data_IF_729913049331
#
_entry.id   IF_729913049331
#
_cell.length_a   1.000
_cell.length_b   1.000
_cell.length_c   1.000
_cell.angle_alpha   90.00
_cell.angle_beta   90.00
_cell.angle_gamma   90.00
#
_symmetry.space_group_name_H-M   'P 1'
#
loop_
_entity.id
_entity.type
_entity.pdbx_description
1 polymer ?
#
# COMPACT_ATOMS: atom_id res chain seq x y z
N UNK A 1 16.59 55.41 -3.11
CA UNK A 1 17.07 54.69 -4.03
C UNK A 1 16.41 53.75 -4.06
N UNK A 2 14.82 53.51 -5.06
CA UNK A 2 13.55 52.55 -5.27
C UNK A 2 14.05 51.61 -6.10
N UNK A 3 14.06 50.33 -5.74
CA UNK A 3 13.94 48.93 -6.34
C UNK A 3 13.34 48.74 -7.75
N UNK A 4 13.76 48.40 -8.57
CA UNK A 4 13.22 48.71 -10.27
C UNK A 4 12.84 46.86 -9.71
N UNK A 5 11.78 45.82 -9.55
CA UNK A 5 12.08 45.22 -9.34
C UNK A 5 10.50 44.32 -10.59
N UNK A 6 9.93 45.37 -11.51
CA UNK A 6 8.93 44.87 -12.36
C UNK A 6 8.85 44.62 -14.04
N UNK A 7 10.00 44.16 -14.47
CA UNK A 7 9.86 43.47 -16.09
C UNK A 7 9.98 41.34 -16.23
N UNK A 8 10.31 41.13 -14.63
CA UNK A 8 10.53 39.73 -14.93
C UNK A 8 8.98 38.65 -14.75
N UNK A 9 8.28 39.29 -13.73
CA UNK A 9 7.37 38.40 -13.65
C UNK A 9 5.91 38.13 -14.39
N UNK A 10 5.83 39.35 -15.06
CA UNK A 10 4.67 39.33 -16.04
C UNK A 10 5.23 38.50 -17.17
N UNK A 11 6.78 38.69 -17.84
CA UNK A 11 7.07 37.45 -18.74
C UNK A 11 6.93 36.04 -18.50
N UNK A 12 7.23 36.00 -16.72
CA UNK A 12 7.05 34.58 -16.21
C UNK A 12 5.74 34.22 -15.89
N UNK A 13 4.83 34.98 -15.87
CA UNK A 13 3.06 34.66 -15.54
C UNK A 13 2.47 34.24 -17.11
N UNK A 14 2.51 35.15 -17.64
CA UNK A 14 2.47 34.83 -19.24
C UNK A 14 3.28 33.07 -19.76
N UNK A 15 4.60 32.86 -19.56
CA UNK A 15 4.95 31.59 -19.82
C UNK A 15 3.71 30.24 -18.96
N UNK A 16 3.91 30.68 -17.83
CA UNK A 16 3.55 29.37 -17.05
C UNK A 16 1.39 29.59 -17.15
N UNK A 17 0.81 31.08 -17.89
CA UNK A 17 -0.26 30.68 -18.44
C UNK A 17 -0.74 29.77 -19.81
N UNK A 18 0.14 30.13 -20.96
CA UNK A 18 0.38 29.20 -21.72
C UNK A 18 0.98 28.08 -21.59
N UNK A 19 1.90 27.54 -20.57
CA UNK A 19 2.24 26.30 -20.38
C UNK A 19 1.22 25.53 -19.69
N UNK A 20 -0.02 25.70 -18.96
CA UNK A 20 -1.04 25.62 -18.01
C UNK A 20 -2.19 25.33 -19.61
N UNK A 21 -2.38 26.34 -20.26
CA UNK A 21 -2.91 25.80 -21.34
C UNK A 21 -2.72 24.89 -22.34
N UNK A 22 -1.21 24.59 -22.79
CA UNK A 22 -0.62 23.69 -23.09
C UNK A 22 -0.69 22.23 -22.84
N UNK A 23 -0.85 22.15 -21.01
CA UNK A 23 -1.06 20.90 -20.41
C UNK A 23 -2.31 20.42 -20.17
N UNK A 24 -3.06 21.20 -20.73
CA UNK A 24 -4.90 21.30 -20.43
C UNK A 24 -5.21 20.40 -21.60
N UNK A 25 -4.30 21.18 -22.74
CA UNK A 25 -4.59 20.53 -24.09
C UNK A 25 -3.99 19.34 -24.50
N UNK A 26 -2.46 18.87 -24.01
CA UNK A 26 -2.61 18.20 -24.20
C UNK A 26 -3.27 16.82 -22.75
N UNK A 27 -3.65 16.93 -22.29
CA UNK A 27 -4.12 16.19 -21.21
C UNK A 27 -5.71 15.59 -21.47
N UNK A 28 -6.17 16.59 -22.21
CA UNK A 28 -7.59 16.11 -23.52
C UNK A 28 -7.09 15.41 -24.29
N UNK A 29 -6.26 15.37 -25.01
CA UNK A 29 -5.67 14.87 -26.25
C UNK A 29 -4.72 13.51 -25.40
N UNK A 30 -4.23 13.02 -24.45
CA UNK A 30 -3.85 12.24 -24.21
C UNK A 30 -5.09 11.10 -23.78
N UNK A 31 -6.19 12.02 -23.24
CA UNK A 31 -7.67 11.31 -22.65
C UNK A 31 -7.98 10.98 -23.74
N UNK A 32 -8.47 11.39 -25.01
CA UNK A 32 -9.06 10.81 -26.42
C UNK A 32 -8.07 9.99 -27.52
N UNK A 33 -6.77 9.92 -27.40
CA UNK A 33 -5.83 9.01 -27.63
C UNK A 33 -6.40 7.51 -26.59
N UNK A 34 -6.32 7.49 -25.58
CA UNK A 34 -6.82 6.84 -24.26
C UNK A 34 -7.92 5.65 -24.76
N UNK A 35 -9.09 6.28 -25.25
CA UNK A 35 -10.05 5.96 -25.04
C UNK A 35 -10.78 5.43 -27.05
N UNK A 36 -9.98 5.87 -27.85
CA UNK A 36 -9.71 5.34 -29.16
C UNK A 36 -8.67 4.00 -28.93
N UNK A 37 -7.48 3.99 -28.28
CA UNK A 37 -6.75 2.95 -28.30
C UNK A 37 -7.29 2.00 -27.27
N UNK A 38 -8.36 2.23 -26.27
CA UNK A 38 -9.37 1.19 -25.91
C UNK A 38 -10.90 0.33 -26.82
N UNK A 39 -10.92 1.64 -27.94
CA UNK A 39 -11.59 1.15 -28.93
C UNK A 39 -11.05 0.02 -29.89
N UNK A 40 -9.83 0.38 -30.26
CA UNK A 40 -9.24 0.05 -31.41
C UNK A 40 -9.08 -1.84 -30.31
N UNK A 41 -8.97 -1.86 -29.03
CA UNK A 41 -8.61 -2.89 -28.49
C UNK A 41 -9.42 -3.76 -28.11
N UNK A 42 -11.25 -3.19 -28.23
CA UNK A 42 -12.56 -3.84 -28.51
C UNK A 42 -12.68 -4.26 -29.78
N UNK A 43 -12.43 -3.52 -30.76
CA UNK A 43 -12.73 -4.00 -32.21
C UNK A 43 -12.04 -5.53 -32.69
N UNK A 44 -11.01 -5.83 -32.11
CA UNK A 44 -10.19 -6.97 -32.30
C UNK A 44 -10.57 -8.43 -31.48
N UNK A 45 -11.48 -8.87 -32.66
CA UNK A 45 -11.60 -10.17 -32.18
C UNK A 45 -11.15 -11.12 -31.14
N UNK A 46 -10.11 -11.32 -31.56
CA UNK A 46 -9.22 -12.40 -30.62
C UNK A 46 -8.73 -11.49 -29.39
N UNK A 47 -8.62 -10.18 -29.15
CA UNK A 47 -8.34 -9.49 -28.41
C UNK A 47 -9.99 -9.72 -27.46
N UNK A 48 -11.02 -9.83 -27.46
CA UNK A 48 -12.20 -10.01 -27.31
C UNK A 48 -12.50 -11.41 -26.52
N UNK A 49 -12.02 -12.25 -27.42
CA UNK A 49 -11.89 -13.87 -27.09
C UNK A 49 -11.18 -13.96 -25.81
N UNK A 50 -9.66 -13.88 -26.39
CA UNK A 50 -8.98 -13.51 -24.87
C UNK A 50 -9.32 -13.47 -23.31
N UNK A 51 -10.16 -11.85 -23.33
CA UNK A 51 -11.01 -11.48 -22.09
C UNK A 51 -11.87 -12.18 -21.61
N UNK A 52 -12.65 -12.81 -22.53
CA UNK A 52 -13.67 -13.90 -22.53
C UNK A 52 -13.31 -14.63 -21.37
N UNK A 53 -11.90 -15.47 -22.15
CA UNK A 53 -11.71 -16.44 -21.40
C UNK A 53 -10.66 -16.38 -19.98
N UNK A 54 -10.71 -14.90 -20.18
CA UNK A 54 -9.73 -14.84 -18.68
C UNK A 54 -10.79 -14.50 -17.88
N UNK A 55 -12.02 -14.16 -18.51
CA UNK A 55 -13.38 -13.94 -17.32
C UNK A 55 -13.47 -15.43 -16.55
N UNK A 56 -13.70 -16.13 -17.74
CA UNK A 56 -14.37 -17.72 -17.42
C UNK A 56 -13.29 -18.48 -16.19
N UNK A 57 -11.59 -18.20 -17.13
CA UNK A 57 -10.96 -19.01 -16.20
C UNK A 57 -10.92 -18.63 -14.25
N UNK A 58 -11.40 -17.05 -14.96
CA UNK A 58 -11.34 -16.70 -13.48
C UNK A 58 -12.55 -17.15 -12.12
N UNK A 59 -13.63 -17.20 -12.98
CA UNK A 59 -14.61 -17.38 -12.46
C UNK A 59 -14.46 -19.32 -12.40
N UNK A 60 -14.26 -20.02 -13.03
CA UNK A 60 -13.50 -20.97 -12.81
C UNK A 60 -12.56 -21.66 -11.42
N UNK A 61 -11.59 -20.51 -11.81
CA UNK A 61 -10.66 -20.64 -10.49
C UNK A 61 -11.13 -20.10 -8.74
N UNK A 62 -11.99 -19.55 -9.01
CA UNK A 62 -12.71 -18.72 -8.17
C UNK A 62 -13.54 -20.01 -6.66
N UNK A 63 -14.20 -20.35 -8.15
CA UNK A 63 -15.25 -21.95 -7.80
C UNK A 63 -14.31 -22.68 -7.33
N UNK A 64 -13.02 -23.34 -8.20
CA UNK A 64 -11.95 -24.34 -7.23
C UNK A 64 -11.48 -23.93 -6.68
N UNK A 65 -11.30 -22.47 -5.80
CA UNK A 65 -11.19 -22.40 -4.56
C UNK A 65 -12.35 -22.31 -3.74
N UNK A 66 -13.34 -22.31 -3.92
CA UNK A 66 -14.37 -22.66 -2.71
C UNK A 66 -14.57 -23.68 -2.74
N UNK A 67 -14.75 -24.55 -3.35
CA UNK A 67 -14.65 -26.25 -3.40
C UNK A 67 -13.28 -26.57 -2.50
N UNK A 68 -12.10 -26.31 -2.85
CA UNK A 68 -10.93 -26.52 -1.78
C UNK A 68 -10.96 -25.73 -0.63
N UNK A 69 -11.60 -24.49 -0.42
CA UNK A 69 -12.27 -24.32 0.95
C UNK A 69 -13.29 -24.76 1.53
N UNK A 70 -13.82 -25.75 1.28
CA UNK A 70 -14.97 -26.08 1.67
C UNK A 70 -13.88 -27.98 1.81
N UNK A 71 -13.09 -27.87 1.41
CA UNK A 71 -12.02 -29.06 1.89
C UNK A 71 -11.70 -29.45 3.29
N UNK A 72 -11.83 -30.63 3.68
CA UNK A 72 -11.66 -30.85 5.35
C UNK A 72 -9.83 -30.88 5.13
N UNK A 73 -9.13 -31.11 4.81
CA UNK A 73 -7.67 -30.85 4.23
C UNK A 73 -6.89 -29.40 4.91
N UNK A 74 -8.11 -29.04 3.87
CA UNK A 74 -7.59 -27.56 3.34
C UNK A 74 -8.04 -26.41 4.61
N UNK A 75 -9.36 -27.12 5.36
CA UNK A 75 -9.77 -26.13 6.56
C UNK A 75 -8.81 -26.32 7.90
N UNK A 76 -7.89 -27.62 7.54
CA UNK A 76 -6.80 -28.30 8.57
C UNK A 76 -5.92 -27.27 8.61
N UNK A 77 -5.13 -27.20 7.11
CA UNK A 77 -3.61 -26.77 7.07
C UNK A 77 -4.02 -25.49 7.87
N UNK A 78 -5.27 -24.42 6.97
CA UNK A 78 -5.75 -23.64 7.12
C UNK A 78 -5.48 -22.81 8.65
N UNK A 79 -6.30 -23.49 9.40
CA UNK A 79 -6.54 -23.56 11.38
C UNK A 79 -4.69 -23.79 11.91
N UNK A 80 -4.08 -24.69 11.78
CA UNK A 80 -2.79 -25.02 11.95
C UNK A 80 -2.24 -23.34 11.56
N UNK A 81 -2.39 -22.71 10.15
CA UNK A 81 -1.78 -21.65 9.77
C UNK A 81 -2.23 -20.66 10.68
N UNK A 82 -3.57 -20.35 10.98
CA UNK A 82 -3.77 -19.47 12.01
C UNK A 82 -3.17 -19.29 13.29
N UNK A 83 -2.98 -20.76 13.65
CA UNK A 83 -2.71 -20.75 15.35
C UNK A 83 -1.50 -20.76 15.35
N UNK A 84 -0.31 -20.76 13.92
CA UNK A 84 1.36 -20.26 13.92
C UNK A 84 1.13 -19.37 14.42
N UNK A 85 0.55 -18.35 13.11
CA UNK A 85 0.51 -16.65 13.27
C UNK A 85 0.03 -15.90 14.81
N UNK A 86 -1.22 -16.80 15.06
CA UNK A 86 -1.71 -16.28 16.30
C UNK A 86 0.12 -16.17 17.57
N UNK A 87 0.62 -17.52 17.61
CA UNK A 87 1.61 -17.65 18.29
C UNK A 87 2.70 -16.98 18.38
N UNK A 88 2.63 -16.52 16.66
CA UNK A 88 4.32 -15.74 15.92
C UNK A 88 3.68 -14.67 16.71
N UNK A 89 2.30 -14.07 17.14
CA UNK A 89 1.94 -12.74 17.17
C UNK A 89 2.14 -12.29 18.99
N UNK A 90 1.78 -13.62 19.58
CA UNK A 90 1.84 -13.40 21.15
C UNK A 90 4.13 -13.51 21.58
N UNK A 91 4.33 -14.72 20.64
CA UNK A 91 5.97 -14.36 21.10
C UNK A 91 6.39 -13.41 20.71
N UNK A 92 6.47 -12.50 19.72
CA UNK A 92 6.51 -11.20 19.67
C UNK A 92 5.88 -10.38 20.23
N UNK A 93 5.18 -10.08 20.83
CA UNK A 93 4.60 -9.59 22.11
C UNK A 93 5.42 -9.48 23.16
N UNK A 94 5.56 -10.70 23.52
CA UNK A 94 6.40 -11.06 24.87
C UNK A 94 7.59 -11.07 24.68
N UNK A 95 7.95 -11.01 23.20
CA UNK A 95 9.94 -10.73 23.36
C UNK A 95 9.42 -9.24 23.36
N UNK A 96 9.02 -8.56 22.92
CA UNK A 96 8.82 -7.35 22.83
C UNK A 96 8.66 -6.43 24.63
N UNK A 97 7.90 -6.84 25.02
CA UNK A 97 7.74 -6.56 26.56
C UNK A 97 9.20 -6.59 26.83
N UNK A 98 10.14 -8.06 27.12
CA UNK A 98 11.31 -8.26 27.01
C UNK A 98 12.30 -7.25 26.40
N UNK A 99 12.10 -6.91 25.15
CA UNK A 99 12.99 -5.83 24.92
C UNK A 99 13.09 -4.42 25.78
N UNK A 100 11.87 -4.45 26.12
CA UNK A 100 11.52 -2.70 26.63
C UNK A 100 11.85 -2.96 28.24
N UNK A 101 12.10 -4.02 29.25
CA UNK A 101 11.96 -4.16 30.16
C UNK A 101 14.21 -4.37 29.97
N UNK A 102 14.63 -5.33 29.62
CA UNK A 102 15.85 -4.97 29.37
C UNK A 102 16.81 -3.34 28.76
N UNK A 103 16.09 -2.73 27.58
CA UNK A 103 16.11 -1.55 27.67
C UNK A 103 16.48 -0.63 28.62
N UNK A 104 15.13 -0.54 29.95
CA UNK A 104 14.76 0.27 30.89
C UNK A 104 15.66 -0.17 31.89
N UNK A 105 16.40 -1.36 31.79
CA UNK A 105 17.42 -1.69 33.18
C UNK A 105 18.73 -1.36 32.89
N UNK A 106 19.39 -2.05 31.13
CA UNK A 106 20.61 -1.63 31.16
C UNK A 106 21.16 -0.50 30.24
N UNK A 107 19.91 0.59 29.88
CA UNK A 107 19.84 1.48 28.33
C UNK A 107 20.55 0.89 27.12
N UNK A 108 21.08 -0.58 26.92
CA UNK A 108 21.50 -1.09 25.32
C UNK A 108 20.56 -0.79 24.93
N UNK A 109 20.83 -0.47 23.76
CA UNK A 109 19.79 -0.88 22.15
C UNK A 109 20.46 -1.67 21.56
N UNK A 110 20.97 -2.69 21.92
CA UNK A 110 21.59 -3.90 20.90
C UNK A 110 21.55 -5.16 22.05
N UNK A 111 21.16 -6.07 21.17
CA UNK A 111 21.07 -7.41 21.60
C UNK A 111 21.94 -8.00 20.80
N UNK A 112 22.81 -9.49 21.22
CA UNK A 112 23.32 -10.79 20.78
C UNK A 112 22.30 -11.56 20.23
N UNK A 113 22.00 -11.82 19.14
CA UNK A 113 21.38 -13.30 19.04
C UNK A 113 21.94 -14.66 19.39
N UNK A 114 21.25 -15.28 19.52
CA UNK A 114 21.51 -16.88 19.83
C UNK A 114 22.89 -17.37 18.61
N UNK A 115 22.59 -16.95 17.30
CA UNK A 115 24.02 -16.98 16.40
C UNK A 115 25.00 -15.94 16.89
N UNK A 116 24.85 -15.15 17.78
CA UNK A 116 26.02 -13.94 17.83
C UNK A 116 26.22 -12.76 17.16
N UNK A 117 25.03 -13.10 16.14
CA UNK A 117 24.77 -11.48 15.63
C UNK A 117 24.52 -10.67 16.55
N UNK A 118 25.04 -9.66 16.71
CA UNK A 118 24.52 -7.97 17.22
C UNK A 118 22.90 -7.28 16.72
N UNK A 119 21.96 -7.15 17.08
CA UNK A 119 21.04 -6.62 16.35
C UNK A 119 20.18 -5.62 17.51
N UNK A 120 20.23 -4.25 16.22
CA UNK A 120 19.38 -3.23 17.00
C UNK A 120 18.16 -3.61 17.42
N UNK A 121 17.72 -3.23 18.14
CA UNK A 121 16.24 -3.04 19.64
C UNK A 121 15.97 -1.59 18.60
N UNK A 122 14.81 -1.93 17.97
CA UNK A 122 13.94 -0.96 17.87
C UNK A 122 12.50 -1.11 18.29
N UNK A 123 12.10 0.26 19.11
CA UNK A 123 11.29 0.74 20.50
C UNK A 123 10.33 0.96 19.13
N UNK A 124 8.70 0.40 18.87
CA UNK A 124 8.22 1.20 18.10
C UNK A 124 7.00 1.33 18.88
N UNK A 125 7.22 2.65 19.40
CA UNK A 125 5.63 3.46 19.64
C UNK A 125 4.52 3.88 19.02
N UNK A 126 3.22 3.75 18.62
CA UNK A 126 2.33 4.00 18.32
C UNK A 126 1.34 5.24 19.01
N UNK A 127 1.53 6.35 18.83
CA UNK A 127 0.11 7.01 19.20
C UNK A 127 -1.08 6.11 18.76
N UNK A 128 -2.17 6.54 20.03
CA UNK A 128 -3.67 6.10 19.77
C UNK A 128 -4.36 7.10 18.90
N UNK A 129 -5.35 6.54 18.58
CA UNK A 129 -6.54 8.00 18.32
C UNK A 129 -7.01 8.34 19.39
N UNK A 130 -7.33 9.89 19.44
CA UNK A 130 -7.74 10.71 20.48
C UNK A 130 -8.92 10.00 20.39
N UNK A 131 -9.47 9.64 21.99
CA UNK A 131 -11.06 9.06 22.27
C UNK A 131 -11.49 10.98 22.54
N UNK A 132 -12.52 10.79 21.82
CA UNK A 132 -13.36 12.26 22.02
C UNK A 132 -14.10 11.93 23.13
N UNK A 133 -13.44 12.93 24.45
CA UNK A 133 -13.76 13.21 25.57
C UNK A 133 -15.50 13.31 25.54
N UNK A 134 -16.59 12.98 25.60
CA UNK A 134 -17.64 13.46 25.69
C UNK A 134 -18.15 13.67 27.30
N UNK A 135 -18.13 15.26 27.55
CA UNK A 135 -18.52 15.05 29.13
C UNK A 135 -20.06 14.60 29.21
N UNK A 136 -20.28 13.82 29.96
CA UNK A 136 -21.66 13.79 30.34
C UNK A 136 -21.77 14.73 31.69
N UNK A 137 -23.11 16.06 30.79
CA UNK A 137 -23.58 16.77 31.44
C UNK A 137 -24.76 15.98 31.60
#
# INVERSE_FOLDING_TARGET
MAETQQPIEESTLDAIQRLMLEMEETRSKAKVMRDNLKDVLLQNQEYQELQEEIKELTVKRQQAKKLLEADRDYQTINSELEELKFKLKDLQEIMSHHLVTHYNQTQETQIKDTDGEVRPIILSAKVGKPELFIPSE
#
